data_IF_781960002624
#
_entry.id   IF_781960002624
#
_cell.length_a   1.000
_cell.length_b   1.000
_cell.length_c   1.000
_cell.angle_alpha   90.00
_cell.angle_beta   90.00
_cell.angle_gamma   90.00
#
_symmetry.space_group_name_H-M   'P 1'
#
loop_
_entity.id
_entity.type
_entity.pdbx_description
1 polymer ?
#
# COMPACT_ATOMS: atom_id res chain seq x y z
N UNK A 1 66.65 -18.98 -54.57
CA UNK A 1 65.59 -20.42 -54.14
C UNK A 1 65.15 -19.78 -52.47
N UNK A 2 64.06 -19.75 -51.90
CA UNK A 2 63.24 -19.53 -51.00
C UNK A 2 63.84 -19.07 -49.62
N UNK A 3 63.35 -17.59 -49.39
CA UNK A 3 62.70 -17.14 -47.91
C UNK A 3 62.73 -18.59 -47.10
N UNK A 4 63.22 -17.71 -45.36
CA UNK A 4 62.37 -17.47 -44.02
C UNK A 4 63.04 -16.50 -43.40
N UNK A 5 62.16 -15.75 -43.09
CA UNK A 5 62.72 -14.58 -41.76
C UNK A 5 61.78 -14.93 -40.76
N UNK A 6 62.46 -14.50 -39.66
CA UNK A 6 62.05 -13.81 -38.26
C UNK A 6 62.94 -13.31 -37.37
N UNK A 7 62.49 -11.54 -36.81
CA UNK A 7 63.15 -10.84 -36.38
C UNK A 7 63.29 -10.85 -35.06
N UNK A 8 63.96 -9.60 -34.02
CA UNK A 8 65.27 -9.77 -33.23
C UNK A 8 64.20 -9.22 -31.82
N UNK A 9 64.52 -9.47 -30.79
CA UNK A 9 64.58 -9.31 -29.28
C UNK A 9 65.57 -8.45 -28.67
N UNK A 10 65.70 -7.07 -28.57
CA UNK A 10 66.61 -6.39 -27.91
C UNK A 10 66.03 -6.10 -26.70
N UNK A 11 66.48 -6.95 -25.48
CA UNK A 11 66.44 -6.47 -24.10
C UNK A 11 67.25 -5.26 -23.30
N UNK A 12 66.93 -4.01 -23.12
CA UNK A 12 67.51 -2.92 -22.60
C UNK A 12 67.77 -3.20 -20.91
N UNK A 13 68.40 -2.28 -20.36
CA UNK A 13 68.98 -2.74 -18.43
C UNK A 13 68.28 -2.12 -17.42
N UNK A 14 67.55 -2.62 -16.64
CA UNK A 14 66.84 -1.64 -15.54
C UNK A 14 67.62 -1.10 -14.69
N UNK A 15 67.22 0.49 -14.87
CA UNK A 15 67.31 1.33 -13.43
C UNK A 15 67.07 1.27 -12.30
N UNK A 16 67.54 2.37 -11.44
CA UNK A 16 67.28 1.84 -9.80
C UNK A 16 66.30 3.07 -9.06
N UNK A 17 66.20 1.87 -7.69
CA UNK A 17 65.27 2.39 -6.71
C UNK A 17 65.11 4.28 -6.76
N UNK A 18 64.03 4.13 -5.72
CA UNK A 18 63.64 5.06 -4.74
C UNK A 18 62.20 6.13 -4.23
N UNK A 19 61.73 5.30 -3.23
CA UNK A 19 60.35 5.41 -2.90
C UNK A 19 59.74 5.24 -1.28
N UNK A 20 60.79 5.78 -0.58
CA UNK A 20 60.31 6.76 0.77
C UNK A 20 58.89 5.78 1.33
N UNK A 21 59.46 4.73 2.43
CA UNK A 21 58.39 4.38 3.37
C UNK A 21 57.68 5.32 4.29
N UNK A 22 56.25 5.71 4.19
CA UNK A 22 55.66 6.68 4.80
C UNK A 22 54.91 5.40 6.23
N UNK A 23 54.93 6.19 7.14
CA UNK A 23 54.22 5.56 8.34
C UNK A 23 53.23 5.24 7.73
N UNK A 24 52.55 3.87 7.72
CA UNK A 24 51.68 3.42 7.33
C UNK A 24 50.53 4.00 8.66
N UNK A 25 49.86 4.87 7.91
CA UNK A 25 48.32 5.53 8.71
C UNK A 25 47.67 4.06 9.04
N UNK A 26 47.51 3.48 10.46
CA UNK A 26 46.78 2.75 11.06
C UNK A 26 45.44 3.10 10.65
N UNK A 27 44.87 2.92 9.97
CA UNK A 27 43.19 3.16 9.58
C UNK A 27 42.61 2.14 10.84
N UNK A 28 42.46 3.45 12.18
CA UNK A 28 41.67 2.61 13.09
C UNK A 28 40.48 2.24 13.03
N UNK A 29 39.82 1.31 11.96
CA UNK A 29 38.25 0.75 11.85
C UNK A 29 37.77 0.85 13.24
N UNK A 30 37.00 1.68 13.45
CA UNK A 30 35.91 1.62 14.22
C UNK A 30 34.86 0.39 14.31
N UNK A 31 35.07 -0.63 13.80
CA UNK A 31 34.42 -1.66 13.46
C UNK A 31 33.83 -2.18 14.95
N UNK A 32 32.54 -1.96 15.38
CA UNK A 32 32.00 -2.38 16.41
C UNK A 32 32.19 -4.13 16.26
N UNK A 33 32.75 -4.79 17.48
CA UNK A 33 33.46 -6.28 17.33
C UNK A 33 32.04 -7.22 17.83
N UNK A 34 30.90 -6.83 17.79
CA UNK A 34 29.87 -6.97 18.55
C UNK A 34 28.58 -7.02 17.36
N UNK A 35 28.08 -8.23 16.65
CA UNK A 35 27.44 -8.24 15.61
C UNK A 35 26.28 -7.38 16.12
N UNK A 36 25.07 -6.47 15.75
CA UNK A 36 23.98 -6.26 16.16
C UNK A 36 23.13 -7.27 16.10
N UNK A 37 22.06 -7.87 17.26
CA UNK A 37 21.39 -9.10 17.36
C UNK A 37 20.81 -8.47 16.40
N UNK A 38 20.30 -9.78 15.22
CA UNK A 38 19.69 -9.57 13.81
C UNK A 38 18.15 -9.11 14.47
N UNK A 39 17.56 -7.97 13.94
CA UNK A 39 16.45 -6.97 14.18
C UNK A 39 15.36 -8.02 14.32
N UNK A 40 14.89 -8.41 15.26
CA UNK A 40 13.75 -8.96 15.77
C UNK A 40 12.60 -8.78 14.74
N UNK A 41 11.38 -9.74 14.61
CA UNK A 41 10.49 -9.55 13.16
C UNK A 41 10.06 -8.09 13.08
N UNK A 42 10.54 -7.63 12.28
CA UNK A 42 10.23 -6.29 11.62
C UNK A 42 8.43 -6.07 12.20
N UNK A 43 8.63 -4.98 13.43
CA UNK A 43 7.14 -4.97 13.85
C UNK A 43 5.96 -4.64 12.35
N UNK A 44 4.87 -5.10 12.88
CA UNK A 44 3.45 -4.91 11.86
C UNK A 44 3.50 -3.76 11.42
N UNK A 45 3.39 -3.32 9.97
CA UNK A 45 3.44 -1.78 9.52
C UNK A 45 2.69 -1.13 10.09
N UNK A 46 1.49 -1.31 10.23
CA UNK A 46 0.24 -0.16 11.29
C UNK A 46 1.40 0.36 12.61
N UNK A 47 2.37 -0.53 12.99
CA UNK A 47 3.23 -0.21 14.27
C UNK A 47 4.54 1.04 13.69
N UNK A 48 4.78 0.51 12.67
CA UNK A 48 5.85 1.23 11.76
C UNK A 48 5.63 2.38 11.35
N UNK A 49 3.76 2.36 10.75
CA UNK A 49 3.15 3.97 10.39
C UNK A 49 2.95 5.08 12.07
N UNK A 50 2.52 4.30 13.09
CA UNK A 50 1.80 4.79 13.66
C UNK A 50 2.80 5.51 14.60
N UNK A 51 4.23 5.28 14.86
CA UNK A 51 5.42 5.15 15.50
C UNK A 51 6.50 6.54 14.62
N UNK A 52 6.12 6.16 13.18
CA UNK A 52 6.28 7.24 11.96
C UNK A 52 5.74 8.70 12.62
N UNK A 53 4.35 8.16 12.28
CA UNK A 53 3.16 9.73 12.57
C UNK A 53 3.24 9.84 13.87
N UNK A 54 3.76 9.13 14.96
CA UNK A 54 3.45 10.15 16.39
C UNK A 54 4.85 11.00 16.27
N UNK A 55 5.84 10.92 15.76
CA UNK A 55 7.21 11.58 15.49
C UNK A 55 7.30 12.55 14.84
N UNK A 56 6.45 12.15 13.47
CA UNK A 56 6.34 13.28 12.86
C UNK A 56 5.19 14.34 13.01
N UNK A 57 4.04 13.70 13.69
CA UNK A 57 3.22 14.87 14.39
C UNK A 57 3.89 15.74 15.48
N UNK A 58 4.30 15.46 16.49
CA UNK A 58 5.32 16.24 17.33
C UNK A 58 6.23 17.08 16.72
N UNK A 59 6.64 16.60 15.52
CA UNK A 59 7.69 17.58 14.83
C UNK A 59 6.67 18.81 14.00
N UNK A 60 6.33 18.07 13.47
CA UNK A 60 5.11 19.55 12.65
C UNK A 60 4.05 20.37 13.76
N UNK A 61 3.75 20.10 14.44
CA UNK A 61 3.30 20.62 15.56
C UNK A 61 4.15 22.01 16.39
N UNK A 62 5.48 21.15 16.07
CA UNK A 62 6.63 22.02 16.64
C UNK A 62 6.93 23.52 15.79
N UNK A 63 6.93 22.79 14.90
CA UNK A 63 7.23 23.82 13.40
C UNK A 63 5.92 24.73 13.28
N UNK A 64 4.59 24.00 13.32
CA UNK A 64 3.54 24.83 13.18
C UNK A 64 3.16 26.30 13.95
N UNK A 65 3.42 25.98 15.62
CA UNK A 65 3.77 26.81 16.23
C UNK A 65 4.87 27.79 15.78
N UNK A 66 5.84 27.98 15.62
CA UNK A 66 6.76 28.24 15.05
C UNK A 66 6.82 29.20 14.53
N UNK A 67 5.81 28.60 13.50
CA UNK A 67 5.26 29.82 12.37
C UNK A 67 4.33 30.52 12.27
N UNK A 68 3.44 30.55 13.34
CA UNK A 68 2.14 30.89 13.91
C UNK A 68 2.79 32.42 14.42
N UNK A 69 3.93 31.82 15.30
CA UNK A 69 4.69 33.25 16.12
C UNK A 69 5.12 34.07 15.12
N UNK A 70 5.69 33.52 13.93
CA UNK A 70 6.42 34.39 12.63
C UNK A 70 5.26 34.87 12.23
N UNK A 71 4.59 34.12 11.68
CA UNK A 71 3.46 34.87 11.26
C UNK A 71 2.54 36.14 12.06
N UNK A 72 2.09 36.44 13.30
CA UNK A 72 1.78 37.25 14.19
C UNK A 72 2.97 38.44 13.73
N UNK A 73 4.66 38.44 13.84
CA UNK A 73 5.44 39.22 13.77
C UNK A 73 5.51 39.96 13.00
N UNK A 74 5.07 39.23 11.47
CA UNK A 74 5.10 39.67 9.76
C UNK A 74 4.01 40.69 9.73
N UNK A 75 4.39 41.87 8.65
CA UNK A 75 3.64 42.65 8.14
C UNK A 75 2.43 42.34 7.21
N UNK A 76 1.66 43.38 7.53
CA UNK A 76 0.21 42.95 6.47
C UNK A 76 0.11 42.72 5.19
N UNK A 77 1.39 43.12 4.30
CA UNK A 77 0.88 42.63 3.18
C UNK A 77 1.69 40.79 3.14
N UNK A 78 2.41 40.90 4.28
CA UNK A 78 2.88 39.14 4.00
C UNK A 78 1.77 38.24 4.57
N UNK A 79 1.23 38.81 5.60
CA UNK A 79 -0.60 38.65 5.47
C UNK A 79 -1.46 38.00 5.13
N UNK A 80 -1.41 39.26 4.34
CA UNK A 80 -2.51 39.10 2.80
C UNK A 80 -2.20 38.07 1.65
N UNK A 81 -1.33 37.89 1.48
CA UNK A 81 -0.63 36.86 0.96
C UNK A 81 -0.84 35.45 1.38
N UNK A 82 -0.23 35.32 2.57
CA UNK A 82 -0.30 34.08 3.25
C UNK A 82 -2.20 33.42 3.64
N UNK A 83 -2.56 34.22 3.89
CA UNK A 83 -4.06 34.17 3.63
C UNK A 83 -4.92 33.87 2.43
N UNK A 84 -4.67 33.79 1.10
CA UNK A 84 -4.76 33.92 0.09
C UNK A 84 -4.33 31.85 -0.30
N UNK A 85 -3.10 31.96 0.41
CA UNK A 85 -2.33 30.58 0.26
C UNK A 85 -3.58 29.43 0.86
N UNK A 86 -3.57 29.84 2.26
CA UNK A 86 -4.03 28.97 3.45
C UNK A 86 -5.71 28.72 2.86
N UNK A 87 -6.26 29.95 2.37
CA UNK A 87 -7.54 29.37 1.33
C UNK A 87 -7.43 28.43 0.68
N UNK A 88 -6.88 29.01 -0.21
CA UNK A 88 -6.74 27.51 -1.36
C UNK A 88 -5.81 26.31 -0.82
N UNK A 89 -5.61 26.35 0.12
CA UNK A 89 -5.20 25.06 1.06
C UNK A 89 -6.35 24.58 1.43
N UNK A 90 -7.12 24.96 1.87
CA UNK A 90 -8.63 24.70 3.01
C UNK A 90 -9.60 24.25 1.63
N UNK A 91 -9.33 24.95 0.82
CA UNK A 91 -10.68 24.36 -0.10
C UNK A 91 -10.05 22.90 -1.01
N UNK A 92 -8.49 22.63 -1.48
CA UNK A 92 -8.22 21.55 -1.78
C UNK A 92 -8.60 20.64 -0.99
N UNK A 93 -8.18 20.87 0.46
CA UNK A 93 -8.21 19.66 1.24
C UNK A 93 -9.97 19.49 1.54
N UNK A 94 -10.97 20.46 1.64
CA UNK A 94 -12.34 20.15 1.52
C UNK A 94 -12.74 19.47 0.18
N UNK A 95 -11.84 19.81 -0.83
CA UNK A 95 -12.51 19.07 -1.87
C UNK A 95 -12.29 17.52 -2.05
N UNK A 96 -10.82 17.45 -1.28
CA UNK A 96 -10.71 15.78 -1.08
C UNK A 96 -11.16 15.39 -0.41
N UNK A 97 -12.20 15.92 1.14
CA UNK A 97 -12.85 15.07 1.93
C UNK A 97 -14.23 14.66 1.52
N UNK A 98 -14.40 15.47 0.73
CA UNK A 98 -15.89 15.06 -0.12
C UNK A 98 -15.73 14.47 -0.86
N UNK A 99 -14.75 14.31 -2.21
CA UNK A 99 -14.63 13.26 -2.98
C UNK A 99 -14.22 12.14 -2.92
N UNK A 100 -13.53 12.11 -1.46
CA UNK A 100 -13.26 10.61 -0.75
C UNK A 100 -13.93 10.68 0.56
N UNK A 101 -15.08 10.19 0.40
CA UNK A 101 -16.05 10.33 1.78
C UNK A 101 -14.99 9.08 2.36
N UNK A 102 -14.62 9.16 3.90
CA UNK A 102 -13.54 8.00 4.81
C UNK A 102 -14.42 6.73 4.50
N UNK A 103 -15.40 6.30 3.84
CA UNK A 103 -15.68 5.03 3.21
C UNK A 103 -14.76 4.06 2.40
N UNK A 104 -13.69 5.04 1.75
CA UNK A 104 -13.18 4.22 1.03
C UNK A 104 -12.13 3.30 2.08
N UNK A 105 -11.89 3.94 2.89
CA UNK A 105 -10.63 3.04 3.96
C UNK A 105 -11.47 1.48 4.22
N UNK A 106 -13.16 1.47 3.75
CA UNK A 106 -13.78 0.12 4.05
C UNK A 106 -13.85 -0.88 3.12
N UNK A 107 -12.73 -0.54 2.40
CA UNK A 107 -12.55 -1.92 1.38
C UNK A 107 -11.46 -2.53 1.87
N UNK A 108 -12.42 -3.62 2.37
CA UNK A 108 -12.01 -4.75 3.21
C UNK A 108 -10.38 -5.40 2.75
N UNK A 109 -9.63 -5.43 3.53
CA UNK A 109 -8.30 -5.85 2.84
C UNK A 109 -7.78 -6.05 1.51
N UNK A 110 -8.86 -6.48 0.77
CA UNK A 110 -8.52 -7.06 -0.62
C UNK A 110 -9.26 -5.91 -1.94
N UNK A 111 -9.30 -4.59 -1.23
CA UNK A 111 -10.34 -3.90 -2.48
C UNK A 111 -11.43 -4.07 -2.47
N UNK A 112 -12.74 -4.70 -1.86
CA UNK A 112 -13.81 -4.91 -2.29
C UNK A 112 -14.72 -4.37 -1.75
N UNK A 113 -15.67 -4.07 -2.65
CA UNK A 113 -16.57 -2.77 -2.46
C UNK A 113 -18.39 -3.72 -2.32
N UNK A 114 -19.14 -3.75 -1.09
CA UNK A 114 -20.03 -4.44 -1.88
C UNK A 114 -21.53 -3.46 -1.87
N UNK A 115 -22.42 -3.80 -2.47
CA UNK A 115 -23.42 -3.12 -2.79
C UNK A 115 -24.29 -4.12 -2.35
N UNK A 116 -25.56 -4.06 -1.58
CA UNK A 116 -26.76 -4.46 -1.15
C UNK A 116 -27.74 -4.42 -1.55
N UNK A 117 -28.34 -4.43 -2.71
CA UNK A 117 -30.42 -4.05 -2.67
C UNK A 117 -30.98 -4.91 -1.92
N UNK A 118 -31.47 -4.82 -0.69
CA UNK A 118 -32.12 -5.75 -0.05
C UNK A 118 -33.41 -5.37 0.18
N UNK A 119 -33.88 -4.17 -0.27
CA UNK A 119 -35.28 -4.03 -0.52
C UNK A 119 -36.28 -4.89 -1.54
N UNK A 120 -35.00 -5.22 -2.70
CA UNK A 120 -35.46 -5.94 -3.55
C UNK A 120 -35.63 -7.32 -3.42
N UNK A 121 -36.88 -8.05 -4.00
CA UNK A 121 -37.41 -9.61 -4.07
C UNK A 121 -37.16 -9.83 -5.30
N UNK A 122 -36.02 -10.65 -5.87
CA UNK A 122 -35.07 -11.65 -5.46
C UNK A 122 -34.13 -10.42 -5.13
N UNK A 123 -33.29 -10.43 -4.17
CA UNK A 123 -32.15 -9.17 -3.90
C UNK A 123 -30.89 -9.54 -4.87
N UNK A 124 -30.04 -8.52 -4.94
CA UNK A 124 -28.68 -8.22 -5.74
C UNK A 124 -27.70 -7.73 -4.76
N UNK A 125 -26.96 -9.04 -5.25
CA UNK A 125 -25.89 -8.55 -4.38
C UNK A 125 -24.26 -7.99 -5.53
N UNK A 126 -23.98 -6.86 -5.16
CA UNK A 126 -23.32 -6.66 -6.35
C UNK A 126 -21.80 -6.24 -5.76
N UNK A 127 -20.63 -7.33 -6.08
CA UNK A 127 -19.27 -6.48 -5.20
C UNK A 127 -18.07 -6.01 -6.39
N UNK A 128 -17.84 -4.83 -6.17
CA UNK A 128 -16.47 -4.36 -6.46
C UNK A 128 -14.89 -4.55 -6.21
N UNK A 129 -14.61 -5.19 -7.64
CA UNK A 129 -13.20 -5.20 -7.22
C UNK A 129 -12.57 -3.93 -7.33
N UNK A 130 -12.38 -2.97 -5.83
CA UNK A 130 -11.81 -1.38 -6.45
C UNK A 130 -10.26 -1.37 -6.07
N UNK A 131 -9.64 -2.71 -6.33
CA UNK A 131 -8.14 -3.03 -6.54
C UNK A 131 -7.59 -2.43 -7.84
N UNK A 132 -6.12 -2.81 -7.59
CA UNK A 132 -5.37 -2.61 -8.75
C UNK A 132 -5.27 -3.58 -9.73
N UNK A 133 -5.17 -4.80 -9.14
CA UNK A 133 -4.94 -6.48 -9.24
C UNK A 133 -5.96 -7.11 -9.59
N UNK A 134 -6.51 -7.84 -11.00
CA UNK A 134 -7.68 -9.24 -10.66
C UNK A 134 -7.35 -10.09 -9.73
N UNK A 135 -8.85 -10.34 -9.06
CA UNK A 135 -8.69 -11.59 -8.66
C UNK A 135 -9.29 -12.83 -9.40
N UNK A 136 -8.36 -13.71 -8.58
CA UNK A 136 -8.64 -15.18 -8.86
C UNK A 136 -9.16 -16.07 -7.91
N UNK A 137 -9.77 -17.15 -8.68
CA UNK A 137 -10.72 -17.71 -7.71
C UNK A 137 -11.69 -17.67 -6.29
N UNK A 138 -12.41 -16.19 -7.26
CA UNK A 138 -13.49 -15.80 -6.67
C UNK A 138 -14.47 -16.85 -6.05
N UNK A 139 -14.92 -16.81 -4.75
CA UNK A 139 -15.96 -17.31 -4.24
C UNK A 139 -16.54 -16.47 -2.96
N UNK A 140 -17.85 -16.45 -3.42
CA UNK A 140 -18.83 -15.46 -2.19
C UNK A 140 -19.49 -16.14 -1.73
N UNK A 141 -19.20 -16.12 -0.01
CA UNK A 141 -20.18 -16.82 0.39
C UNK A 141 -21.10 -16.09 1.44
N UNK A 142 -22.74 -16.42 1.04
CA UNK A 142 -23.45 -15.45 1.47
C UNK A 142 -24.49 -16.27 2.51
N UNK A 143 -24.73 -15.32 3.71
CA UNK A 143 -25.19 -16.19 5.00
C UNK A 143 -24.46 -17.78 5.59
N UNK A 144 -22.91 -17.51 5.22
CA UNK A 144 -22.44 -18.86 6.15
C UNK A 144 -23.15 -20.10 4.96
N UNK A 145 -23.37 -20.06 4.16
CA UNK A 145 -24.14 -21.36 3.52
C UNK A 145 -24.66 -21.16 1.78
N UNK A 146 -24.76 -20.18 1.79
CA UNK A 146 -25.02 -20.24 -0.22
C UNK A 146 -23.71 -19.71 -0.40
N UNK A 147 -23.49 -20.32 -1.70
CA UNK A 147 -22.01 -20.26 -2.12
C UNK A 147 -22.05 -19.59 -4.04
N UNK A 148 -21.32 -18.75 -4.12
CA UNK A 148 -21.10 -18.57 -5.45
C UNK A 148 -19.85 -18.95 -5.96
N UNK A 149 -19.50 -19.19 -7.18
CA UNK A 149 -18.13 -18.84 -7.32
C UNK A 149 -17.47 -18.61 -9.24
N UNK A 150 -16.71 -17.51 -8.88
CA UNK A 150 -16.16 -17.29 -10.90
C UNK A 150 -14.71 -17.55 -10.78
N UNK A 151 -13.90 -17.69 -11.79
CA UNK A 151 -12.88 -17.49 -12.00
C UNK A 151 -11.67 -16.54 -11.85
N UNK A 152 -12.64 -15.42 -12.22
CA UNK A 152 -11.49 -14.29 -12.00
C UNK A 152 -12.68 -12.70 -12.50
N UNK A 153 -12.10 -11.64 -11.38
CA UNK A 153 -12.65 -10.64 -11.36
C UNK A 153 -11.77 -9.61 -11.89
N UNK A 154 -11.34 -9.02 -12.94
CA UNK A 154 -10.48 -7.72 -13.44
C UNK A 154 -10.56 -6.61 -12.46
N UNK A 155 -9.30 -5.87 -12.25
CA UNK A 155 -9.04 -4.70 -11.68
C UNK A 155 -10.37 -4.03 -11.90
N UNK A 156 -11.16 -3.37 -10.88
CA UNK A 156 -12.21 -2.18 -11.89
C UNK A 156 -13.32 -2.63 -12.04
N UNK A 157 -13.65 -3.89 -12.04
CA UNK A 157 -14.39 -4.95 -12.42
C UNK A 157 -15.76 -5.52 -11.30
N UNK A 158 -16.65 -5.79 -11.77
CA UNK A 158 -17.55 -5.94 -10.92
C UNK A 158 -18.22 -7.81 -10.57
N UNK A 159 -18.48 -8.04 -9.81
CA UNK A 159 -19.48 -9.14 -10.03
C UNK A 159 -20.96 -8.98 -9.17
N UNK A 160 -22.01 -8.97 -10.05
CA UNK A 160 -23.72 -9.25 -9.81
C UNK A 160 -23.92 -10.59 -9.62
N UNK A 161 -24.52 -11.10 -8.21
CA UNK A 161 -24.85 -11.90 -7.74
C UNK A 161 -26.22 -11.93 -7.30
N UNK A 162 -27.11 -13.07 -7.72
CA UNK A 162 -28.82 -13.12 -7.54
C UNK A 162 -28.85 -14.69 -6.66
N UNK A 163 -29.71 -14.90 -6.37
CA UNK A 163 -30.50 -15.87 -5.28
C UNK A 163 -29.72 -17.24 -6.45
N UNK A 164 -30.49 -17.31 -7.38
CA UNK A 164 -30.52 -18.37 -8.70
C UNK A 164 -28.86 -18.29 -8.77
N UNK A 165 -28.09 -18.16 -8.74
CA UNK A 165 -26.55 -18.01 -8.62
C UNK A 165 -25.46 -19.04 -7.69
N UNK A 166 -26.67 -18.71 -6.26
CA UNK A 166 -26.32 -19.25 -5.28
C UNK A 166 -26.85 -20.60 -5.01
N UNK A 167 -25.49 -21.67 -4.61
CA UNK A 167 -25.47 -22.83 -4.12
C UNK A 167 -25.52 -23.09 -2.83
N UNK A 168 -26.70 -23.66 -2.22
CA UNK A 168 -26.28 -24.02 -0.56
C UNK A 168 -26.12 -25.23 -0.33
N UNK A 169 -25.89 -26.18 0.86
CA UNK A 169 -25.75 -27.63 1.39
C UNK A 169 -26.36 -28.30 0.27
N UNK A 170 -26.25 -29.59 -0.41
CA UNK A 170 -26.98 -30.56 -1.24
C UNK A 170 -27.27 -29.98 -2.45
N UNK A 171 -26.47 -28.86 -3.00
CA UNK A 171 -26.58 -28.20 -4.88
C UNK A 171 -28.01 -27.66 -4.41
N UNK A 172 -28.96 -27.14 -3.50
CA UNK A 172 -30.00 -26.50 -3.49
C UNK A 172 -29.73 -24.96 -3.34
N UNK A 173 -30.50 -24.76 -4.66
CA UNK A 173 -30.34 -23.24 -5.26
C UNK A 173 -31.09 -22.44 -3.52
N UNK A 174 -30.09 -21.40 -3.52
CA UNK A 174 -31.19 -20.05 -2.90
C UNK A 174 -32.45 -19.49 -2.95
N UNK A 175 -33.28 -19.51 -1.93
CA UNK A 175 -34.58 -19.09 -1.99
C UNK A 175 -34.70 -17.64 -2.63
N UNK A 176 -35.51 -17.18 -3.27
CA UNK A 176 -36.37 -15.74 -4.34
C UNK A 176 -36.37 -14.97 -3.25
N UNK A 177 -36.68 -15.30 -1.79
CA UNK A 177 -36.74 -14.02 -0.76
C UNK A 177 -35.35 -14.48 0.17
N UNK A 178 -34.22 -14.90 -0.07
CA UNK A 178 -33.05 -14.67 0.69
C UNK A 178 -32.56 -13.40 1.63
N UNK A 179 -32.97 -13.21 2.70
CA UNK A 179 -32.70 -12.04 3.64
C UNK A 179 -30.67 -12.08 3.85
N UNK A 180 -30.19 -11.00 3.43
CA UNK A 180 -28.65 -11.88 3.39
C UNK A 180 -28.47 -10.87 4.04
N UNK A 181 -27.44 -11.60 5.60
CA UNK A 181 -27.17 -11.15 6.72
C UNK A 181 -25.16 -11.02 7.04
N UNK A 182 -24.52 -12.32 6.10
CA UNK A 182 -23.70 -12.09 5.70
C UNK A 182 -23.16 -12.39 4.54
N UNK A 183 -21.69 -11.80 4.06
CA UNK A 183 -21.16 -11.54 2.85
C UNK A 183 -19.58 -11.67 3.27
N UNK A 184 -19.34 -12.95 2.95
CA UNK A 184 -17.93 -13.27 2.72
C UNK A 184 -17.57 -13.46 1.58
N UNK A 185 -15.97 -12.56 0.74
CA UNK A 185 -15.54 -12.69 -0.35
C UNK A 185 -14.22 -13.58 0.20
N UNK A 186 -14.11 -14.58 -0.70
CA UNK A 186 -12.86 -15.53 -0.53
C UNK A 186 -11.82 -15.67 -1.97
N UNK A 187 -11.21 -15.15 -2.03
CA UNK A 187 -10.33 -14.88 -3.18
C UNK A 187 -8.76 -16.13 -3.34
N UNK A 188 -7.90 -16.52 -4.13
CA UNK A 188 -6.73 -16.83 -3.87
C UNK A 188 -5.84 -16.14 -2.85
N UNK A 189 -6.14 -15.17 -2.97
CA UNK A 189 -5.34 -14.22 -1.82
C UNK A 189 -5.28 -13.98 -0.59
N UNK A 190 -6.60 -14.23 -0.11
CA UNK A 190 -7.33 -13.74 1.06
C UNK A 190 -8.73 -13.94 1.00
N UNK A 191 -9.30 -13.08 2.14
CA UNK A 191 -10.31 -13.37 2.91
C UNK A 191 -10.80 -11.72 3.38
N UNK A 192 -12.32 -11.67 3.06
CA UNK A 192 -12.59 -10.12 3.37
C UNK A 192 -14.72 -10.33 4.24
N UNK A 193 -14.63 -10.20 4.83
CA UNK A 193 -15.64 -9.88 5.36
C UNK A 193 -16.39 -8.98 5.09
N UNK A 194 -17.39 -8.91 4.30
CA UNK A 194 -18.24 -7.23 3.63
C UNK A 194 -19.35 -6.85 4.08
N UNK A 195 -19.94 -7.92 4.71
CA UNK A 195 -20.94 -7.84 5.44
C UNK A 195 -21.32 -8.65 6.49
N UNK A 196 -21.84 -8.33 8.27
CA UNK A 196 -22.08 -9.20 9.04
C UNK A 196 -23.22 -8.73 9.75
N UNK A 197 -23.51 -9.35 10.31
CA UNK A 197 -24.95 -9.28 10.69
C UNK A 197 -25.75 -8.09 10.44
N UNK A 198 -26.28 -8.15 8.65
CA UNK A 198 -26.55 -6.80 8.32
C UNK A 198 -25.68 -5.84 7.90
N UNK A 199 -24.65 -5.16 9.01
CA UNK A 199 -23.56 -4.22 8.95
C UNK A 199 -22.65 -4.62 7.93
N UNK A 200 -22.65 -3.76 6.97
CA UNK A 200 -21.41 -3.48 5.85
C UNK A 200 -20.12 -3.00 6.76
N UNK A 201 -18.87 -3.61 6.34
CA UNK A 201 -17.83 -4.18 6.98
C UNK A 201 -16.80 -2.73 6.29
#
# INVERSE_FOLDING_TARGET
>A
MSDARQPPDRKAPPPPSAGTSRPAMRAVSAARATPLAPAGPPPPLGKRVSAALTNAGLNALAYAREAVEDFRRRDRFFKFKAMVVAAWVLLSVSGVVVACPSGALSAGEMGARLVVNAERVPPIILIYNESKEPWQDVTVVVNRQYRASSGSVAAGGNLTLTPKLLLGPGNVLAPLGLHVTDVELRTSEGRATLMREGELR
#
